data_IF_739170014206
#
_entry.id   IF_739170014206
#
_cell.length_a   1.000
_cell.length_b   1.000
_cell.length_c   1.000
_cell.angle_alpha   90.00
_cell.angle_beta   90.00
_cell.angle_gamma   90.00
#
_symmetry.space_group_name_H-M   'P 1'
#
loop_
_entity.id
_entity.type
_entity.pdbx_description
1 polymer ?
#
# COMPACT_ATOMS: atom_id res chain seq x y z
N UNK A 1 27.80 -11.01 -7.86
CA UNK A 1 26.71 -11.39 -9.30
C UNK A 1 25.68 -11.62 -8.34
N UNK A 2 24.36 -10.78 -7.92
CA UNK A 2 23.42 -11.73 -7.35
C UNK A 2 22.67 -12.53 -8.28
N UNK A 3 22.55 -14.18 -7.33
CA UNK A 3 22.09 -15.51 -7.87
C UNK A 3 20.22 -15.66 -7.26
N UNK A 4 19.47 -15.70 -8.17
CA UNK A 4 18.32 -16.02 -8.08
C UNK A 4 17.94 -17.24 -8.28
N UNK A 5 17.19 -18.15 -7.61
CA UNK A 5 16.30 -19.43 -7.90
C UNK A 5 15.15 -19.45 -7.41
N UNK A 6 14.50 -20.26 -8.63
CA UNK A 6 12.89 -20.65 -8.36
C UNK A 6 12.28 -21.91 -8.63
N UNK A 7 11.60 -21.93 -7.28
CA UNK A 7 11.30 -23.22 -6.41
C UNK A 7 9.42 -23.46 -7.05
N UNK A 8 9.26 -24.70 -7.13
CA UNK A 8 7.68 -25.18 -6.62
C UNK A 8 7.43 -25.99 -5.24
N UNK A 9 6.59 -24.93 -4.38
CA UNK A 9 6.58 -25.80 -3.41
C UNK A 9 4.86 -26.45 -3.25
N UNK A 10 5.06 -27.84 -2.55
CA UNK A 10 3.62 -28.19 -2.02
C UNK A 10 3.35 -27.76 -0.63
N UNK A 11 2.84 -27.23 -0.44
CA UNK A 11 2.43 -26.75 0.47
C UNK A 11 1.49 -27.45 1.30
N UNK A 12 1.63 -28.04 3.12
CA UNK A 12 0.45 -28.90 3.72
C UNK A 12 -0.72 -27.67 3.50
N UNK A 13 -1.87 -28.17 4.07
CA UNK A 13 -3.31 -27.18 4.21
C UNK A 13 -3.12 -26.12 5.42
N UNK A 14 -2.39 -26.23 6.69
CA UNK A 14 -1.88 -25.24 7.28
C UNK A 14 -1.29 -24.00 6.27
N UNK A 15 -0.22 -24.49 5.88
CA UNK A 15 0.50 -23.31 5.28
C UNK A 15 -0.06 -23.12 4.28
N UNK A 16 -0.70 -23.35 3.38
CA UNK A 16 -1.75 -22.72 1.98
C UNK A 16 -2.97 -21.82 2.99
N UNK A 17 -3.30 -22.12 4.17
CA UNK A 17 -3.98 -21.24 4.63
C UNK A 17 -3.47 -19.93 5.50
N UNK A 18 -1.66 -20.24 5.83
CA UNK A 18 -1.43 -19.34 6.15
C UNK A 18 -0.45 -18.09 5.10
N UNK A 19 0.18 -18.82 4.08
CA UNK A 19 0.33 -18.00 2.72
C UNK A 19 -0.93 -16.99 2.70
N UNK A 20 -2.38 -17.86 2.30
CA UNK A 20 -3.28 -17.20 1.93
C UNK A 20 -4.03 -16.09 2.36
N UNK A 21 -3.95 -15.99 4.10
CA UNK A 21 -3.75 -14.84 5.36
C UNK A 21 -2.69 -13.99 4.88
N UNK A 22 -1.47 -13.88 4.55
CA UNK A 22 -0.42 -13.28 4.26
C UNK A 22 -0.98 -12.45 2.86
N UNK A 23 -0.52 -13.20 2.13
CA UNK A 23 -1.35 -12.53 1.11
C UNK A 23 -2.84 -11.75 1.10
N UNK A 24 -3.61 -12.03 1.65
CA UNK A 24 -4.62 -11.23 2.12
C UNK A 24 -4.68 -9.71 3.15
N UNK A 25 -3.56 -10.02 4.15
CA UNK A 25 -2.95 -8.98 4.82
C UNK A 25 -1.96 -8.18 4.25
N UNK A 26 -1.12 -8.20 3.17
CA UNK A 26 -0.22 -7.24 2.61
C UNK A 26 -1.18 -6.85 1.68
N UNK A 27 -2.52 -7.12 0.94
CA UNK A 27 -3.07 -6.58 0.24
C UNK A 27 -3.97 -5.52 0.90
N UNK A 28 -4.42 -6.00 2.03
CA UNK A 28 -5.47 -4.64 3.09
C UNK A 28 -4.49 -3.54 3.24
N UNK A 29 -2.96 -3.87 3.76
CA UNK A 29 -1.89 -3.02 4.42
C UNK A 29 -1.59 -2.18 3.05
N UNK A 30 -1.77 -2.36 2.05
CA UNK A 30 -1.05 -1.86 0.78
C UNK A 30 -2.33 -0.80 0.62
N UNK A 31 -3.40 -1.49 0.12
CA UNK A 31 -4.93 -1.01 -0.17
C UNK A 31 -5.21 0.15 0.91
N UNK A 32 -5.32 0.09 2.16
CA UNK A 32 -5.23 0.87 3.11
C UNK A 32 -4.18 2.37 3.03
N UNK A 33 -3.20 1.96 2.81
CA UNK A 33 -2.01 3.05 2.72
C UNK A 33 -2.24 3.92 1.35
N UNK A 34 -2.25 3.15 0.47
CA UNK A 34 -3.12 4.04 -1.12
C UNK A 34 -4.35 4.83 -0.52
N UNK A 35 -5.17 4.36 -0.21
CA UNK A 35 -6.22 4.85 0.46
C UNK A 35 -6.05 5.92 1.17
N UNK A 36 -5.32 6.22 1.83
CA UNK A 36 -4.60 7.47 3.11
C UNK A 36 -4.31 8.67 2.24
N UNK A 37 -3.09 8.16 1.41
CA UNK A 37 -2.87 9.28 0.62
C UNK A 37 -3.42 9.41 -0.72
N UNK A 38 -4.73 8.64 -1.10
CA UNK A 38 -5.45 9.26 -2.37
C UNK A 38 -6.38 9.84 -1.45
N UNK A 39 -6.87 9.91 -0.06
CA UNK A 39 -7.77 11.20 0.43
C UNK A 39 -6.89 12.33 0.64
N UNK A 40 -5.38 12.52 0.50
CA UNK A 40 -4.80 13.74 1.12
C UNK A 40 -4.80 14.06 -0.39
N UNK A 41 -4.88 13.37 -1.49
CA UNK A 41 -4.93 13.84 -2.95
C UNK A 41 -6.10 14.31 -3.28
N UNK A 42 -7.08 14.06 -2.80
CA UNK A 42 -8.49 14.38 -3.30
C UNK A 42 -8.90 15.91 -2.23
N UNK A 43 -8.05 16.37 -1.23
CA UNK A 43 -8.86 17.62 -0.57
C UNK A 43 -7.71 18.64 -1.71
N UNK A 44 -6.94 18.42 -2.15
CA UNK A 44 -6.40 19.56 -3.42
C UNK A 44 -7.59 20.10 -4.30
N UNK A 45 -8.00 18.83 -4.95
CA UNK A 45 -9.22 19.05 -6.06
C UNK A 45 -10.49 20.15 -4.98
N UNK A 46 -10.64 19.46 -3.55
CA UNK A 46 -11.75 19.90 -2.59
C UNK A 46 -11.71 21.36 -2.71
N UNK A 47 -10.48 21.49 -2.73
CA UNK A 47 -10.22 23.07 -2.27
C UNK A 47 -10.04 23.82 -3.48
N UNK A 48 -9.79 23.42 -4.69
CA UNK A 48 -9.88 23.94 -6.25
C UNK A 48 -11.00 24.17 -6.67
N UNK A 49 -12.30 23.49 -6.04
CA UNK A 49 -13.82 23.59 -6.41
C UNK A 49 -14.24 24.44 -5.58
N UNK A 50 -13.66 24.75 -4.43
CA UNK A 50 -14.36 25.99 -3.46
C UNK A 50 -13.72 27.00 -3.74
N UNK A 51 -12.60 27.11 -4.33
CA UNK A 51 -12.28 28.08 -5.07
C UNK A 51 -12.88 28.75 -6.62
N UNK A 52 -13.45 27.73 -7.05
CA UNK A 52 -14.15 28.20 -8.26
C UNK A 52 -15.04 28.77 -7.75
N UNK A 53 -15.80 28.31 -6.37
CA UNK A 53 -17.28 28.84 -6.20
C UNK A 53 -17.29 29.92 -5.64
N UNK A 54 -15.94 30.57 -5.55
CA UNK A 54 -16.03 31.88 -4.99
C UNK A 54 -15.88 31.53 -3.40
N UNK A 55 -15.44 30.08 -2.77
CA UNK A 55 -15.70 30.44 -1.32
C UNK A 55 -14.13 30.65 -0.66
N UNK A 56 -12.85 30.75 -1.69
CA UNK A 56 -11.67 31.22 -0.96
C UNK A 56 -10.96 31.72 -2.32
N UNK A 57 -10.28 32.61 -2.23
CA UNK A 57 -9.46 33.45 -3.10
C UNK A 57 -8.57 32.91 -4.12
N UNK A 58 -7.56 31.79 -3.07
CA UNK A 58 -6.61 30.68 -4.05
C UNK A 58 -6.70 29.13 -3.45
N UNK A 59 -5.95 28.50 -3.74
CA UNK A 59 -5.40 27.16 -3.37
C UNK A 59 -4.13 27.46 -2.98
N UNK A 60 -4.10 26.97 -1.66
CA UNK A 60 -2.88 26.79 -1.09
C UNK A 60 -2.68 25.69 -0.70
N UNK A 61 -3.30 24.32 -1.12
CA UNK A 61 -3.02 23.01 -0.11
C UNK A 61 -2.01 22.36 -0.81
N UNK A 62 -0.75 22.03 -0.25
CA UNK A 62 0.34 21.52 -0.54
C UNK A 62 0.06 20.02 0.03
N UNK A 63 -0.07 18.91 -0.93
CA UNK A 63 -0.34 17.71 -0.56
C UNK A 63 0.91 17.20 -0.79
N UNK A 64 1.25 16.26 0.77
CA UNK A 64 2.27 15.60 1.07
C UNK A 64 2.53 13.97 0.02
N UNK A 65 3.60 14.23 -0.18
CA UNK A 65 4.27 12.73 -1.13
C UNK A 65 4.00 11.77 -0.64
N UNK A 66 3.71 10.49 -0.73
CA UNK A 66 3.75 9.62 0.40
C UNK A 66 5.19 9.27 0.91
N UNK A 67 4.74 9.35 2.34
CA UNK A 67 6.08 8.63 3.33
C UNK A 67 5.63 7.53 3.25
N UNK A 68 6.73 6.10 2.98
CA UNK A 68 6.78 4.87 3.12
C UNK A 68 7.35 4.68 4.84
N UNK A 69 8.10 5.08 5.28
CA UNK A 69 8.58 5.39 6.66
C UNK A 69 7.40 5.43 7.61
N UNK A 70 6.73 6.76 7.42
CA UNK A 70 5.44 7.01 8.30
C UNK A 70 4.28 6.05 8.20
N UNK A 71 4.35 5.24 6.81
CA UNK A 71 3.14 4.35 6.52
C UNK A 71 3.48 3.18 7.09
N UNK A 72 4.59 2.61 7.34
CA UNK A 72 5.05 1.45 8.05
C UNK A 72 5.16 1.79 9.41
N UNK A 73 5.60 2.80 10.32
CA UNK A 73 5.07 2.88 11.36
C UNK A 73 3.21 2.66 11.73
N UNK A 74 2.94 3.17 10.84
CA UNK A 74 1.38 3.15 11.21
C UNK A 74 0.76 2.09 11.23
N UNK A 75 1.54 0.88 10.71
CA UNK A 75 0.99 -0.56 11.09
C UNK A 75 0.86 -1.54 12.21
N UNK A 76 1.82 -0.46 13.10
CA UNK A 76 1.95 -0.94 14.90
C UNK A 76 0.11 -0.36 15.14
N UNK A 77 0.02 0.33 14.69
CA UNK A 77 -1.33 1.24 14.77
C UNK A 77 -2.67 0.67 14.34
N UNK A 78 -2.43 0.22 12.92
CA UNK A 78 -3.26 -0.88 12.54
C UNK A 78 -3.29 -2.14 13.14
N UNK A 79 -2.33 -2.94 13.29
CA UNK A 79 -2.30 -4.30 14.79
C UNK A 79 -2.97 -4.25 15.65
N UNK A 80 -3.56 -2.64 16.14
CA UNK A 80 -3.77 -2.14 17.54
C UNK A 80 -5.74 -2.58 17.11
N UNK A 81 -5.73 -1.91 16.01
CA UNK A 81 -7.47 -2.26 15.19
C UNK A 81 -7.88 -3.78 15.20
N UNK A 82 -6.85 -4.27 14.36
CA UNK A 82 -7.07 -5.65 13.48
C UNK A 82 -6.15 -6.43 13.59
N UNK A 83 -6.40 -7.44 14.38
CA UNK A 83 -5.83 -8.31 15.32
C UNK A 83 -5.85 -9.36 14.29
N UNK A 84 -6.35 -9.63 13.54
CA UNK A 84 -5.48 -10.76 12.36
C UNK A 84 -4.54 -10.52 11.87
N UNK A 85 -3.86 -8.91 11.52
CA UNK A 85 -3.05 -8.57 11.26
C UNK A 85 -1.58 -9.24 11.79
N UNK A 86 -1.82 -9.34 13.25
CA UNK A 86 -1.00 -10.41 13.76
C UNK A 86 -0.69 -11.46 13.55
N UNK A 87 -0.95 -12.30 12.92
CA UNK A 87 -1.09 -14.11 12.41
C UNK A 87 -0.16 -13.98 11.57
N UNK A 88 0.03 -12.95 10.69
CA UNK A 88 0.80 -13.11 9.23
C UNK A 88 2.42 -12.50 9.60
N UNK A 89 3.38 -12.49 9.14
CA UNK A 89 4.88 -12.31 8.77
C UNK A 89 4.88 -10.77 9.17
N UNK A 90 4.80 -9.76 9.90
CA UNK A 90 5.39 -8.64 9.99
C UNK A 90 6.39 -8.29 8.56
N UNK A 91 7.31 -9.14 8.34
CA UNK A 91 7.91 -8.30 7.14
C UNK A 91 7.48 -8.34 5.76
N UNK A 92 6.67 -9.39 5.97
CA UNK A 92 5.53 -8.76 4.46
C UNK A 92 4.56 -7.85 4.41
N UNK A 93 4.15 -7.88 5.76
CA UNK A 93 3.33 -6.35 5.71
C UNK A 93 4.03 -5.31 5.09
N UNK A 94 5.17 -5.28 6.39
CA UNK A 94 6.16 -3.95 5.62
C UNK A 94 6.52 -3.71 3.76
N UNK A 95 7.34 -4.84 3.81
CA UNK A 95 7.50 -5.19 2.21
C UNK A 95 6.34 -4.59 1.12
N UNK A 96 4.97 -5.23 1.85
CA UNK A 96 3.97 -4.32 0.62
C UNK A 96 3.94 -2.65 0.90
N UNK A 97 4.52 -2.47 2.01
CA UNK A 97 4.09 -0.79 1.87
C UNK A 97 5.72 -0.06 1.17
N UNK A 98 6.60 -1.03 1.94
CA UNK A 98 7.93 -0.14 0.62
C UNK A 98 8.20 -0.57 -0.64
N UNK A 99 6.88 -1.37 -1.49
CA UNK A 99 6.35 -1.54 -3.16
C UNK A 99 5.28 -0.62 -3.30
N UNK A 100 4.60 -0.10 -2.38
CA UNK A 100 4.15 0.65 -2.69
C UNK A 100 4.54 2.35 -3.01
N UNK A 101 5.83 2.44 -2.04
CA UNK A 101 6.43 3.60 -1.92
C UNK A 101 7.53 3.68 -3.16
N UNK A 102 8.10 2.20 -3.54
CA UNK A 102 8.51 1.88 -4.51
C UNK A 102 7.63 2.65 -6.21
N UNK A 103 6.43 2.28 -5.88
CA UNK A 103 5.19 2.65 -6.92
C UNK A 103 5.37 4.25 -6.82
N UNK A 104 4.66 4.81 -5.94
CA UNK A 104 5.14 6.60 -5.79
C UNK A 104 6.07 7.35 -6.67
N UNK A 105 7.18 6.77 -5.86
CA UNK A 105 9.06 6.95 -6.58
C UNK A 105 9.07 7.05 -8.17
N UNK A 106 8.19 5.76 -8.53
CA UNK A 106 8.21 5.87 -9.48
C UNK A 106 7.21 6.93 -10.33
N UNK A 107 5.66 7.09 -9.93
CA UNK A 107 4.90 8.02 -10.49
C UNK A 107 5.23 9.49 -10.24
N UNK A 108 6.52 9.95 -9.14
CA UNK A 108 7.19 11.33 -9.30
C UNK A 108 8.31 11.26 -9.86
N UNK A 109 8.86 10.27 -10.63
CA UNK A 109 9.65 10.50 -11.12
C UNK A 109 9.35 10.35 -13.16
N UNK A 110 7.81 10.44 -12.89
CA UNK A 110 7.49 10.60 -14.19
C UNK A 110 7.66 9.49 -14.70
N UNK A 111 8.23 8.32 -14.54
CA UNK A 111 8.64 6.45 -14.80
C UNK A 111 7.75 5.96 -14.95
N UNK A 112 6.98 5.75 -14.00
CA UNK A 112 5.76 4.79 -14.22
C UNK A 112 4.17 5.16 -13.40
N UNK A 113 3.12 4.52 -14.01
CA UNK A 113 2.03 5.34 -13.73
C UNK A 113 1.81 5.34 -11.90
N UNK A 114 0.81 5.78 -11.58
CA UNK A 114 0.23 6.26 -10.49
C UNK A 114 -0.20 4.78 -9.68
N UNK A 115 0.05 4.49 -8.64
CA UNK A 115 -0.32 3.11 -7.98
C UNK A 115 -2.04 2.88 -8.26
N UNK A 116 -2.77 1.86 -8.29
CA UNK A 116 -3.81 1.54 -7.69
C UNK A 116 -3.83 0.59 -6.90
N UNK A 117 -5.40 0.80 -6.57
CA UNK A 117 -5.95 -0.63 -5.77
C UNK A 117 -5.28 -1.95 -5.87
N UNK A 118 -4.72 -3.15 -5.27
CA UNK A 118 -5.04 -4.43 -5.43
C UNK A 118 -5.99 -4.91 -5.23
N UNK A 119 -6.54 -5.97 -6.16
CA UNK A 119 -7.82 -6.55 -6.36
C UNK A 119 -7.62 -7.88 -6.05
N UNK A 120 -8.84 -8.60 -5.54
CA UNK A 120 -8.80 -9.65 -4.62
C UNK A 120 -9.20 -11.00 -5.84
N UNK A 121 -9.40 -9.93 -7.12
CA UNK A 121 -9.72 -11.26 -7.91
C UNK A 121 -8.89 -11.15 -9.22
N UNK A 122 -7.90 -10.82 -9.48
CA UNK A 122 -6.76 -11.30 -10.02
C UNK A 122 -6.26 -12.57 -9.44
N UNK A 123 -5.81 -13.14 -10.78
CA UNK A 123 -5.66 -14.81 -10.64
C UNK A 123 -4.37 -15.18 -10.29
N UNK A 124 -3.41 -14.11 -10.56
CA UNK A 124 -1.92 -14.09 -9.67
C UNK A 124 -1.94 -13.08 -8.64
N UNK A 125 -1.94 -13.42 -7.62
CA UNK A 125 -1.71 -13.43 -6.04
C UNK A 125 -0.48 -14.07 -5.53
N UNK A 126 0.55 -12.68 -5.03
CA UNK A 126 1.98 -13.03 -4.83
C UNK A 126 2.12 -11.58 -3.64
N UNK A 127 3.47 -12.06 -2.54
CA UNK A 127 3.74 -11.22 -1.61
C UNK A 127 4.95 -11.39 -1.57
N UNK A 128 6.04 -10.66 -0.86
CA UNK A 128 7.15 -10.77 -0.87
C UNK A 128 7.54 -10.32 0.73
N UNK A 129 8.48 -11.43 0.76
CA UNK A 129 9.13 -11.13 2.63
C UNK A 129 10.43 -11.30 2.32
N UNK A 130 11.49 -10.45 3.41
CA UNK A 130 13.11 -11.00 2.76
C UNK A 130 13.21 -11.26 4.10
#
# INVERSE_FOLDING_TARGET
>A
RKKAYKFRIYPTKKQAELINKTIGCCRFVFNYSLGVQKTKDNYWNIVEEMVQQGYFQENNWKGEFFNKANSIKDIAKLKKSYDWLKEVDSIALQASVENLGAGYDKYYKKTGGRPKFKSKKNEIQSYTTK
#
